data_IF_518458187358
#
_entry.id   IF_518458187358
#
_cell.length_a   1.000
_cell.length_b   1.000
_cell.length_c   1.000
_cell.angle_alpha   90.00
_cell.angle_beta   90.00
_cell.angle_gamma   90.00
#
_symmetry.space_group_name_H-M   'P 1'
#
loop_
_entity.id
_entity.type
_entity.pdbx_description
1 polymer ?
#
# COMPACT_ATOMS: atom_id res chain seq x y z
N UNK A 1 -25.95 -14.96 9.98
CA UNK A 1 -24.65 -15.72 10.02
C UNK A 1 -23.98 -15.65 8.47
N UNK A 2 -23.01 -14.35 8.01
CA UNK A 2 -22.62 -12.81 8.46
C UNK A 2 -22.42 -12.93 7.05
N UNK A 3 -23.08 -11.79 6.51
CA UNK A 3 -22.93 -11.19 4.90
C UNK A 3 -22.16 -10.88 4.70
N UNK A 4 -21.15 -10.24 5.54
CA UNK A 4 -20.50 -9.03 5.53
C UNK A 4 -18.86 -9.81 5.63
N UNK A 5 -18.31 -10.94 6.59
CA UNK A 5 -17.22 -11.67 6.38
C UNK A 5 -17.16 -12.30 4.94
N UNK A 6 -17.95 -12.88 4.67
CA UNK A 6 -18.10 -13.69 3.19
C UNK A 6 -17.73 -12.75 2.27
N UNK A 7 -18.06 -11.28 2.15
CA UNK A 7 -17.34 -10.24 1.39
C UNK A 7 -16.11 -10.11 1.58
N UNK A 8 -15.56 -9.70 3.00
CA UNK A 8 -14.26 -9.91 3.14
C UNK A 8 -13.15 -10.73 2.24
N UNK A 9 -13.79 -12.14 2.20
CA UNK A 9 -13.01 -13.45 2.48
C UNK A 9 -13.23 -13.52 1.05
N UNK A 10 -13.84 -12.67 0.19
CA UNK A 10 -13.77 -13.06 -1.29
C UNK A 10 -12.39 -13.72 -1.85
N UNK A 11 -12.04 -14.68 -2.85
CA UNK A 11 -10.91 -15.07 -3.38
C UNK A 11 -10.69 -14.65 -4.47
N UNK A 12 -9.86 -13.74 -4.92
CA UNK A 12 -10.09 -12.70 -5.99
C UNK A 12 -9.88 -13.35 -7.16
N UNK A 13 -8.70 -14.57 -6.92
CA UNK A 13 -8.15 -15.02 -8.30
C UNK A 13 -9.02 -16.02 -8.26
N UNK A 14 -10.64 -16.26 -8.41
CA UNK A 14 -11.25 -17.13 -9.08
C UNK A 14 -11.88 -16.29 -10.51
N UNK A 15 -11.86 -14.58 -10.11
CA UNK A 15 -12.47 -13.73 -11.10
C UNK A 15 -11.45 -12.74 -11.84
N UNK A 16 -10.49 -12.97 -11.29
CA UNK A 16 -9.09 -11.74 -11.96
C UNK A 16 -8.03 -12.13 -11.61
N UNK A 17 -6.89 -11.79 -12.39
CA UNK A 17 -5.43 -11.88 -11.95
C UNK A 17 -5.13 -10.49 -11.34
N UNK A 18 -5.61 -9.88 -10.99
CA UNK A 18 -5.74 -8.22 -10.29
C UNK A 18 -5.32 -8.52 -9.13
N UNK A 19 -4.41 -7.63 -8.12
CA UNK A 19 -3.97 -8.10 -6.95
C UNK A 19 -4.03 -6.74 -6.20
N UNK A 20 -4.51 -6.68 -4.42
CA UNK A 20 -4.09 -5.38 -4.07
C UNK A 20 -2.79 -5.01 -3.48
N UNK A 21 -2.29 -3.98 -3.51
CA UNK A 21 -0.58 -3.91 -3.03
C UNK A 21 -1.17 -3.24 -1.66
N UNK A 22 -0.72 -3.44 -0.25
CA UNK A 22 -0.63 -2.23 0.97
C UNK A 22 0.37 -1.53 0.97
N UNK A 23 0.74 -0.26 0.46
CA UNK A 23 1.32 0.45 0.64
C UNK A 23 2.12 0.92 1.67
N UNK A 24 2.39 0.43 2.84
CA UNK A 24 2.82 0.90 4.27
C UNK A 24 4.19 1.84 4.38
N UNK A 25 4.14 3.02 5.28
CA UNK A 25 5.49 4.12 5.74
C UNK A 25 5.00 4.00 6.95
N UNK A 26 6.29 4.93 7.46
CA UNK A 26 6.09 5.48 8.56
C UNK A 26 6.10 7.08 8.53
N UNK A 27 4.87 7.63 9.52
CA UNK A 27 4.43 8.96 9.48
C UNK A 27 5.36 9.82 10.21
N UNK A 28 4.36 10.90 10.40
CA UNK A 28 5.72 12.26 11.14
C UNK A 28 5.93 12.14 12.39
N UNK A 29 5.12 11.23 13.18
CA UNK A 29 5.52 11.01 14.26
C UNK A 29 7.40 10.16 14.40
N UNK A 30 7.19 9.55 13.42
CA UNK A 30 8.72 8.88 13.60
C UNK A 30 7.59 6.83 14.08
N UNK A 31 6.68 7.31 14.67
CA UNK A 31 6.40 5.92 15.90
C UNK A 31 5.01 5.53 14.90
N UNK A 32 4.24 6.05 14.10
CA UNK A 32 3.05 6.52 13.56
C UNK A 32 3.11 5.38 12.40
N UNK A 33 2.56 4.03 12.25
CA UNK A 33 2.58 3.59 11.15
C UNK A 33 0.92 4.24 9.76
N UNK A 34 1.25 4.14 8.87
CA UNK A 34 0.16 4.56 7.89
C UNK A 34 0.37 3.45 6.60
N UNK A 35 -0.76 3.51 6.50
CA UNK A 35 -1.13 2.28 4.56
C UNK A 35 -1.72 2.97 4.26
N UNK A 36 -1.73 2.35 2.77
CA UNK A 36 -3.01 2.58 1.60
C UNK A 36 -2.68 1.57 1.05
N UNK A 37 -4.42 1.17 0.42
CA UNK A 37 -4.28 0.15 -1.19
C UNK A 37 -4.48 0.44 -2.36
N UNK A 38 -3.65 0.09 -3.20
CA UNK A 38 -3.96 0.56 -4.76
C UNK A 38 -4.37 -1.12 -5.30
N UNK A 39 -5.06 -1.09 -6.54
CA UNK A 39 -5.19 -2.65 -7.35
C UNK A 39 -3.81 -2.41 -8.29
N UNK A 40 -3.00 -3.92 -8.82
CA UNK A 40 -2.15 -3.60 -9.73
C UNK A 40 -3.11 -4.68 -10.29
N UNK A 41 -2.58 -4.61 -12.22
CA UNK A 41 -2.53 -5.26 -12.72
C UNK A 41 -2.40 -6.76 -12.73
N UNK A 42 -1.93 -7.43 -12.05
CA UNK A 42 -1.25 -8.38 -11.96
C UNK A 42 -0.05 -8.87 -10.54
N UNK A 43 -0.04 -9.92 -10.26
CA UNK A 43 1.21 -10.29 -8.91
C UNK A 43 2.59 -10.06 -9.54
N UNK A 44 3.27 -9.39 -8.05
CA UNK A 44 4.67 -9.05 -8.42
C UNK A 44 5.41 -9.06 -7.54
N UNK A 45 6.62 -9.79 -7.56
CA UNK A 45 7.59 -10.20 -6.23
C UNK A 45 8.86 -10.17 -6.29
N UNK A 46 9.40 -8.53 -6.95
CA UNK A 46 10.24 -7.41 -6.86
C UNK A 46 9.83 -6.26 -6.56
N UNK A 47 10.36 -5.54 -5.71
CA UNK A 47 9.73 -4.58 -5.10
C UNK A 47 10.18 -3.27 -6.58
N UNK A 48 11.49 -3.34 -6.84
CA UNK A 48 11.73 -2.54 -7.93
C UNK A 48 10.90 -2.87 -9.35
N UNK A 49 10.16 -3.52 -9.67
CA UNK A 49 8.63 -3.38 -10.53
C UNK A 49 7.36 -2.76 -9.88
N UNK A 50 7.10 -2.26 -8.73
CA UNK A 50 6.26 -1.69 -7.78
C UNK A 50 6.20 -0.84 -8.31
N UNK A 51 5.28 0.01 -9.16
CA UNK A 51 5.37 1.55 -9.02
C UNK A 51 5.19 2.28 -8.11
N UNK A 52 5.81 3.37 -8.09
CA UNK A 52 6.47 4.47 -7.11
C UNK A 52 4.83 5.46 -7.01
N UNK A 53 4.64 5.91 -5.88
CA UNK A 53 3.15 6.27 -5.48
C UNK A 53 3.43 7.72 -4.69
N UNK A 54 2.19 7.92 -3.83
CA UNK A 54 2.55 9.47 -3.32
C UNK A 54 1.44 9.50 -1.87
N UNK A 55 1.37 10.37 -1.05
CA UNK A 55 0.47 10.65 -0.35
C UNK A 55 0.40 11.87 0.10
N UNK A 56 -0.35 12.66 0.46
CA UNK A 56 -0.32 14.11 1.39
C UNK A 56 0.11 13.69 2.36
N UNK A 57 1.66 14.29 2.69
CA UNK A 57 2.45 14.35 4.15
C UNK A 57 2.15 15.71 4.50
N UNK A 58 1.05 16.58 4.76
CA UNK A 58 0.45 17.76 5.50
C UNK A 58 -0.29 16.78 6.39
N UNK A 59 -1.22 15.79 6.16
CA UNK A 59 -1.80 15.06 6.79
C UNK A 59 -1.44 13.93 8.06
N UNK A 60 0.26 14.07 7.55
CA UNK A 60 0.95 13.18 8.32
C UNK A 60 2.07 14.06 8.97
N UNK A 61 2.52 15.19 8.96
CA UNK A 61 2.94 16.17 9.66
C UNK A 61 4.60 15.99 8.98
N UNK A 62 4.30 15.31 7.76
CA UNK A 62 5.33 15.38 6.94
C UNK A 62 6.07 16.12 5.95
N UNK A 63 5.11 17.19 5.29
CA UNK A 63 5.31 18.33 4.33
C UNK A 63 4.41 19.42 4.97
N UNK A 64 4.94 20.83 4.07
CA UNK A 64 3.79 21.99 4.30
C UNK A 64 2.44 21.97 3.53
N UNK A 65 1.66 22.56 3.94
CA UNK A 65 0.27 22.66 3.03
C UNK A 65 0.61 22.99 1.74
N UNK A 66 1.71 23.88 1.70
CA UNK A 66 1.83 24.41 -0.27
C UNK A 66 2.16 23.51 -0.65
N UNK A 67 3.20 22.13 -0.59
CA UNK A 67 3.77 21.33 -0.94
C UNK A 67 3.69 20.29 -0.12
N UNK A 68 2.76 19.71 -0.11
CA UNK A 68 2.30 18.37 0.76
C UNK A 68 2.60 16.96 0.20
N UNK A 69 3.24 17.17 -0.78
CA UNK A 69 2.96 15.38 -1.77
C UNK A 69 4.58 15.00 -1.35
N UNK A 70 4.11 13.85 -1.11
CA UNK A 70 5.36 12.66 -0.45
C UNK A 70 5.36 11.58 -1.47
N UNK A 71 6.86 10.81 -1.35
CA UNK A 71 6.52 10.29 -2.45
C UNK A 71 7.25 9.18 -1.83
N UNK A 72 6.55 7.45 -2.13
CA UNK A 72 6.60 6.34 -1.33
C UNK A 72 7.51 5.68 -2.75
N UNK A 73 8.59 4.68 -1.80
CA UNK A 73 9.18 4.29 -2.77
C UNK A 73 9.16 2.73 -2.00
N UNK A 74 8.89 1.80 -3.09
CA UNK A 74 8.98 -0.13 -2.96
C UNK A 74 9.93 -0.61 -2.40
N UNK A 75 10.22 -1.14 -0.92
CA UNK A 75 11.60 -1.49 -0.54
C UNK A 75 11.36 -2.69 -0.38
N UNK A 76 10.45 -3.40 0.18
CA UNK A 76 10.13 -4.70 0.46
C UNK A 76 8.45 -5.43 0.33
N UNK A 77 8.56 -6.52 -0.20
CA UNK A 77 7.28 -7.04 -0.16
C UNK A 77 7.17 -8.39 0.29
N UNK A 78 5.59 -7.98 1.20
CA UNK A 78 5.52 -9.34 2.12
C UNK A 78 3.98 -10.19 1.72
N UNK A 79 3.57 -10.87 1.91
CA UNK A 79 2.15 -11.88 1.85
C UNK A 79 1.00 -10.78 2.83
N UNK A 80 0.21 -10.40 2.38
CA UNK A 80 -0.87 -10.00 2.72
C UNK A 80 -1.84 -10.77 3.67
N UNK A 81 -2.02 -11.01 5.26
CA UNK A 81 -2.39 -11.96 5.70
C UNK A 81 -3.97 -12.10 5.60
N UNK A 82 -4.19 -10.23 5.69
CA UNK A 82 -5.67 -10.56 6.39
C UNK A 82 -6.39 -10.26 4.66
N UNK A 83 -5.98 -10.09 3.54
CA UNK A 83 -6.45 -10.55 2.36
C UNK A 83 -6.58 -11.37 1.26
N UNK A 84 -5.36 -12.56 2.07
CA UNK A 84 -4.96 -13.38 1.29
C UNK A 84 -4.51 -13.56 -0.30
N UNK A 85 -4.48 -14.65 -0.43
CA UNK A 85 -4.38 -14.84 -2.07
C UNK A 85 -2.84 -14.20 -2.50
N UNK A 86 -2.80 -13.51 -3.65
CA UNK A 86 -1.95 -12.76 -4.40
C UNK A 86 -2.01 -11.00 -3.68
N UNK A 87 -2.56 -10.91 -2.65
CA UNK A 87 -2.42 -9.53 -2.48
C UNK A 87 -1.29 -9.52 -1.22
N UNK A 88 -0.66 -8.38 -1.42
CA UNK A 88 0.81 -7.62 -0.49
C UNK A 88 0.38 -7.04 0.19
N UNK A 89 1.53 -6.74 0.97
CA UNK A 89 2.31 -5.67 2.01
C UNK A 89 3.45 -4.93 1.23
N UNK A 90 3.46 -3.62 1.21
CA UNK A 90 4.58 -3.37 0.87
C UNK A 90 5.59 -2.27 1.68
N UNK A 91 6.36 -2.56 1.96
CA UNK A 91 7.10 -1.70 3.15
C UNK A 91 7.57 -0.47 2.03
N UNK A 92 7.50 0.65 2.17
CA UNK A 92 7.90 2.20 1.64
C UNK A 92 8.73 2.74 2.26
N UNK A 93 9.99 3.43 1.87
CA UNK A 93 10.42 4.65 2.08
C UNK A 93 9.41 5.71 1.44
N UNK A 94 10.31 6.68 2.62
CA UNK A 94 9.29 8.21 1.81
C UNK A 94 10.06 9.29 1.58
N UNK A 95 10.35 10.03 0.64
CA UNK A 95 10.48 10.80 -0.28
C UNK A 95 10.17 12.31 -0.76
N UNK A 96 11.25 13.08 -0.61
CA UNK A 96 10.66 14.87 -1.48
C UNK A 96 10.30 13.91 -2.91
N UNK A 97 9.45 15.14 -3.70
CA UNK A 97 9.31 15.08 -5.03
C UNK A 97 10.83 15.65 -5.78
N UNK A 98 11.43 16.02 -5.09
CA UNK A 98 12.94 16.80 -5.75
C UNK A 98 14.31 16.26 -5.01
#
# INVERSE_FOLDING_TARGET
MSLLSDLINLNLSETTDKIIAEYIWIGGSGLDLRSKARTLPGPVSDPSELPKWNYDGSSTGRAPGEDSEVILYPQAIFKDPFRRGSNILVICDAYTPA
#
